data_IF_232193520810
#
_entry.id   IF_232193520810
#
_cell.length_a   1.000
_cell.length_b   1.000
_cell.length_c   1.000
_cell.angle_alpha   90.00
_cell.angle_beta   90.00
_cell.angle_gamma   90.00
#
_symmetry.space_group_name_H-M   'P 1'
#
loop_
_entity.id
_entity.type
_entity.pdbx_description
1 polymer ?
#
# COMPACT_ATOMS: atom_id res chain seq x y z
N UNK A 1 4.90 5.44 -14.33
CA UNK A 1 5.41 3.97 -14.20
C UNK A 1 4.34 3.54 -13.19
N UNK A 2 4.19 2.05 -13.72
CA UNK A 2 3.04 1.42 -13.21
C UNK A 2 3.83 0.19 -12.34
N UNK A 3 3.12 -0.57 -11.12
CA UNK A 3 3.32 -1.33 -10.31
C UNK A 3 3.58 -2.31 -11.38
N UNK A 4 4.51 -3.21 -10.84
CA UNK A 4 4.31 -4.80 -11.59
C UNK A 4 3.41 -5.91 -11.68
N UNK A 5 2.39 -6.09 -12.45
CA UNK A 5 1.80 -7.10 -12.31
C UNK A 5 1.63 -7.96 -11.35
N UNK A 6 3.20 -8.64 -11.38
CA UNK A 6 3.04 -9.41 -10.08
C UNK A 6 3.01 -8.81 -9.07
N UNK A 7 3.49 -7.92 -8.57
CA UNK A 7 3.26 -7.09 -7.32
C UNK A 7 1.48 -6.73 -7.05
N UNK A 8 0.90 -6.12 -8.06
CA UNK A 8 -0.13 -6.05 -7.88
C UNK A 8 -1.18 -7.55 -7.74
N UNK A 9 -0.41 -8.90 -8.05
CA UNK A 9 -1.71 -9.79 -7.77
C UNK A 9 -1.22 -10.21 -6.50
N UNK A 10 0.13 -10.25 -6.09
CA UNK A 10 0.80 -9.88 -4.65
C UNK A 10 0.24 -9.05 -3.33
N UNK A 11 -0.31 -8.08 -3.64
CA UNK A 11 -1.20 -6.82 -3.24
C UNK A 11 -2.18 -7.71 -2.84
N UNK A 12 -2.57 -7.61 -3.73
CA UNK A 12 -4.40 -8.13 -3.84
C UNK A 12 -4.60 -9.21 -3.08
N UNK A 13 -3.84 -10.47 -3.54
CA UNK A 13 -4.00 -11.48 -2.18
C UNK A 13 -3.48 -11.00 -0.75
N UNK A 14 -2.63 -10.26 -0.72
CA UNK A 14 -2.39 -9.60 0.89
C UNK A 14 -4.00 -8.68 1.47
N UNK A 15 -4.53 -8.17 0.32
CA UNK A 15 -5.82 -7.57 0.59
C UNK A 15 -7.20 -8.41 1.08
N UNK A 16 -6.83 -9.79 0.40
CA UNK A 16 -8.00 -10.49 0.81
C UNK A 16 -7.63 -11.26 1.76
N UNK A 17 -6.34 -11.39 2.62
CA UNK A 17 -6.05 -11.89 3.51
C UNK A 17 -6.21 -11.41 4.46
N UNK A 18 -5.76 -10.34 4.63
CA UNK A 18 -6.38 -8.30 5.39
C UNK A 18 -7.79 -8.85 5.59
N UNK A 19 -9.16 -9.22 5.02
CA UNK A 19 -10.26 -8.96 5.04
C UNK A 19 -10.49 -10.78 5.74
N UNK A 20 -9.85 -11.78 5.36
CA UNK A 20 -9.96 -12.89 6.34
C UNK A 20 -9.75 -12.76 7.81
N UNK A 21 -8.52 -12.09 7.89
CA UNK A 21 -8.02 -11.80 9.61
C UNK A 21 -9.16 -10.91 10.19
N UNK A 22 -9.70 -9.80 8.95
CA UNK A 22 -10.15 -9.13 10.19
C UNK A 22 -11.58 -9.88 10.61
N UNK A 23 -12.67 -11.01 9.97
CA UNK A 23 -13.34 -11.93 10.49
C UNK A 23 -12.81 -12.47 11.22
N UNK A 24 -11.90 -12.93 11.38
CA UNK A 24 -11.50 -14.29 12.62
C UNK A 24 -11.25 -13.39 14.02
N UNK A 25 -10.66 -12.29 13.38
CA UNK A 25 -10.15 -11.11 14.68
C UNK A 25 -11.44 -10.82 15.37
N UNK A 26 -12.69 -11.12 14.80
CA UNK A 26 -14.51 -10.61 15.38
C UNK A 26 -14.63 -11.81 15.72
N UNK A 27 -13.94 -13.13 15.61
CA UNK A 27 -14.73 -14.16 16.55
C UNK A 27 -14.65 -14.38 17.92
N UNK A 28 -15.49 -14.38 18.79
CA UNK A 28 -15.32 -14.70 20.28
C UNK A 28 -14.33 -16.19 20.73
N UNK A 29 -14.31 -16.97 19.80
CA UNK A 29 -13.64 -17.98 20.21
C UNK A 29 -12.19 -17.66 19.93
N UNK A 30 -11.41 -16.91 19.03
CA UNK A 30 -10.57 -16.49 19.50
C UNK A 30 -10.17 -15.58 20.81
N UNK A 31 -10.41 -15.10 21.25
CA UNK A 31 -10.07 -14.29 22.83
C UNK A 31 -9.91 -15.64 23.41
N UNK A 32 -10.22 -17.06 23.20
CA UNK A 32 -9.49 -17.50 24.62
C UNK A 32 -8.46 -18.60 24.20
N UNK A 33 -7.92 -17.96 23.05
CA UNK A 33 -6.37 -18.80 22.53
C UNK A 33 -5.82 -17.29 22.18
N UNK A 34 -5.07 -17.05 23.31
CA UNK A 34 -4.24 -15.63 23.32
C UNK A 34 -2.83 -15.98 22.31
N UNK A 35 -2.14 -17.51 22.26
CA UNK A 35 -1.26 -17.17 21.22
C UNK A 35 -1.43 -16.69 19.81
N UNK A 36 -3.06 -17.89 19.15
CA UNK A 36 -3.43 -17.86 18.00
C UNK A 36 -3.87 -15.99 18.02
N UNK A 37 -4.83 -15.77 19.09
CA UNK A 37 -4.78 -14.48 18.57
C UNK A 37 -3.48 -12.97 18.67
N UNK A 38 -2.43 -13.26 19.34
CA UNK A 38 -1.40 -12.46 19.13
C UNK A 38 -0.94 -12.65 17.75
N UNK A 39 -0.66 -13.71 17.11
CA UNK A 39 -0.24 -14.45 16.01
C UNK A 39 -1.58 -13.75 14.65
N UNK A 40 -2.49 -13.68 14.75
CA UNK A 40 -3.52 -12.85 13.96
C UNK A 40 -3.23 -11.43 14.00
N UNK A 41 -3.05 -10.99 15.45
CA UNK A 41 -2.70 -9.45 14.96
C UNK A 41 -1.17 -9.16 14.42
N UNK A 42 -0.23 -9.79 14.62
CA UNK A 42 0.57 -9.58 13.74
C UNK A 42 0.99 -9.30 12.87
N UNK A 43 0.08 -10.67 12.30
CA UNK A 43 -0.17 -10.76 10.95
C UNK A 43 -1.06 -9.60 9.91
N UNK A 44 -1.90 -9.41 10.66
CA UNK A 44 -2.46 -7.97 10.56
C UNK A 44 -2.06 -6.88 10.07
N UNK A 45 -1.03 -6.77 10.89
CA UNK A 45 -0.46 -5.51 11.12
C UNK A 45 0.68 -5.38 10.00
N UNK A 46 1.08 -6.24 9.97
CA UNK A 46 2.22 -6.75 8.77
C UNK A 46 1.26 -6.50 7.21
N UNK A 47 0.68 -7.19 6.94
CA UNK A 47 -0.27 -7.34 5.61
C UNK A 47 -0.88 -5.54 5.45
N UNK A 48 -1.47 -4.93 6.68
CA UNK A 48 -2.07 -3.67 6.80
C UNK A 48 -1.27 -2.57 5.99
N UNK A 49 0.23 -2.59 7.04
CA UNK A 49 1.27 -1.93 6.65
C UNK A 49 1.51 -1.91 5.12
N UNK A 50 1.87 -3.23 4.96
CA UNK A 50 2.21 -3.15 2.91
C UNK A 50 1.10 -3.00 2.33
N UNK A 51 -0.12 -3.15 2.76
CA UNK A 51 -1.30 -2.61 1.84
C UNK A 51 -1.57 -1.13 1.74
N UNK A 52 -1.27 -0.31 3.38
CA UNK A 52 -1.11 1.16 2.95
C UNK A 52 -0.44 1.57 2.43
N UNK A 53 1.02 1.37 2.32
CA UNK A 53 2.18 1.71 1.40
C UNK A 53 2.12 1.36 0.19
N UNK A 54 1.20 0.71 -0.76
CA UNK A 54 1.01 0.38 -1.89
C UNK A 54 -0.23 0.75 -2.20
N UNK A 55 -1.12 1.53 -1.44
CA UNK A 55 -2.36 2.56 -1.34
C UNK A 55 -1.72 3.96 -2.16
N UNK A 56 -0.70 4.27 -1.15
CA UNK A 56 -0.10 5.46 -1.44
C UNK A 56 0.89 5.78 -2.48
N UNK A 57 1.69 4.21 -2.95
CA UNK A 57 1.95 4.29 -4.27
C UNK A 57 0.69 4.73 -5.49
N UNK A 58 0.21 4.41 -4.76
CA UNK A 58 -1.30 4.43 -6.49
C UNK A 58 -1.86 5.67 -6.47
N UNK A 59 -2.30 6.47 -5.42
CA UNK A 59 -2.62 7.46 -4.93
C UNK A 59 -1.82 8.75 -5.89
N UNK A 60 -0.36 8.20 -5.45
CA UNK A 60 0.61 9.55 -6.11
C UNK A 60 1.20 9.17 -7.05
N UNK A 61 0.68 7.66 -8.03
CA UNK A 61 1.07 7.85 -9.54
C UNK A 61 -0.17 8.84 -10.22
N UNK A 62 -1.32 8.34 -9.58
CA UNK A 62 -2.51 9.02 -9.60
C UNK A 62 -2.26 10.46 -10.39
N UNK A 63 -1.88 10.60 -8.64
CA UNK A 63 -1.41 12.34 -8.69
C UNK A 63 -0.37 13.05 -9.47
N UNK A 64 0.69 12.37 -9.88
CA UNK A 64 1.59 12.81 -10.31
C UNK A 64 1.36 12.87 -11.93
N UNK A 65 0.45 11.95 -12.50
CA UNK A 65 -0.47 11.87 -13.84
C UNK A 65 -0.76 13.10 -14.09
N UNK A 66 -1.73 13.21 -13.25
CA UNK A 66 -2.66 14.69 -13.23
C UNK A 66 -1.80 16.27 -13.18
N UNK A 67 -0.99 15.97 -12.27
CA UNK A 67 0.16 17.03 -12.21
C UNK A 67 0.66 17.12 -13.58
N UNK A 68 1.21 16.24 -13.90
CA UNK A 68 1.74 16.37 -15.21
C UNK A 68 0.85 16.81 -17.24
N UNK A 69 0.09 16.75 -16.50
CA UNK A 69 -1.09 17.23 -17.87
C UNK A 69 -1.41 18.76 -17.64
N UNK A 70 -1.53 19.02 -16.02
CA UNK A 70 -1.71 20.13 -15.74
C UNK A 70 -0.65 21.30 -16.13
N UNK A 71 0.38 20.37 -15.93
CA UNK A 71 2.13 21.08 -16.48
C UNK A 71 2.35 21.32 -18.18
N UNK A 72 1.59 20.97 -18.83
CA UNK A 72 1.54 21.35 -20.08
C UNK A 72 0.65 22.31 -20.24
N UNK A 73 -0.19 22.61 -19.64
CA UNK A 73 -0.59 24.17 -19.69
C UNK A 73 0.00 25.38 -18.94
N UNK A 74 0.04 25.01 -17.63
CA UNK A 74 0.83 25.54 -17.09
C UNK A 74 2.20 25.63 -16.16
N UNK A 75 3.21 25.66 -16.29
CA UNK A 75 4.74 25.42 -16.54
C UNK A 75 4.88 25.45 -14.77
N UNK A 76 3.92 26.07 -13.93
CA UNK A 76 4.62 26.01 -12.42
C UNK A 76 3.97 25.25 -11.85
N UNK A 77 3.40 24.33 -12.55
CA UNK A 77 3.15 22.28 -11.52
C UNK A 77 4.54 21.98 -11.73
N UNK A 78 5.57 22.35 -12.21
CA UNK A 78 6.74 21.33 -12.90
C UNK A 78 7.36 21.08 -11.10
N UNK A 79 7.58 21.82 -10.19
CA UNK A 79 7.62 21.64 -8.95
C UNK A 79 6.99 20.99 -8.00
N UNK A 80 5.91 20.53 -8.74
CA UNK A 80 4.88 19.56 -7.91
C UNK A 80 5.27 18.03 -8.53
N UNK A 81 5.14 18.38 -9.79
CA UNK A 81 5.27 17.07 -10.16
C UNK A 81 7.02 16.61 -9.55
N UNK A 82 7.90 17.28 -8.96
CA UNK A 82 9.33 16.80 -9.13
C UNK A 82 8.86 16.35 -7.40
N UNK A 83 8.34 16.99 -6.60
CA UNK A 83 7.69 16.30 -5.49
C UNK A 83 7.06 15.53 -5.49
N UNK A 84 6.01 14.91 -6.50
CA UNK A 84 5.53 14.02 -6.32
C UNK A 84 6.46 12.50 -6.78
N UNK A 85 7.25 12.91 -7.61
CA UNK A 85 8.42 11.94 -8.64
C UNK A 85 8.87 11.71 -6.84
N UNK A 86 9.70 12.46 -6.44
CA UNK A 86 10.56 12.13 -5.34
C UNK A 86 9.74 11.08 -3.80
N UNK A 87 8.67 11.30 -3.84
CA UNK A 87 7.70 10.58 -3.21
C UNK A 87 7.07 9.50 -3.06
N UNK A 88 6.73 9.06 -4.52
CA UNK A 88 6.80 8.09 -5.51
C UNK A 88 7.74 7.02 -5.19
N UNK A 89 9.04 7.39 -5.56
CA UNK A 89 10.09 6.56 -5.61
C UNK A 89 10.21 6.63 -3.95
N UNK A 90 10.32 7.09 -3.07
CA UNK A 90 10.85 6.81 -1.39
C UNK A 90 9.50 5.46 -1.21
N UNK A 91 8.46 5.76 -1.00
CA UNK A 91 7.20 4.86 -1.10
C UNK A 91 7.28 3.76 -2.50
N UNK A 92 7.73 3.70 -3.46
CA UNK A 92 8.44 1.96 -3.83
C UNK A 92 9.78 1.65 -3.48
N UNK A 93 10.46 2.24 -2.53
CA UNK A 93 11.51 1.62 -2.02
C UNK A 93 11.09 0.98 -0.73
N UNK A 94 10.14 1.80 -0.29
CA UNK A 94 9.94 1.09 1.23
C UNK A 94 9.18 -0.16 0.75
N UNK A 95 8.17 0.06 -0.39
CA UNK A 95 7.26 -1.28 -0.54
C UNK A 95 8.08 -2.75 -1.41
N UNK A 96 9.61 -2.46 -1.64
CA UNK A 96 10.13 -3.31 -2.52
C UNK A 96 10.74 -4.02 -1.15
N UNK A 97 11.06 -3.18 -0.19
CA UNK A 97 11.86 -3.68 1.42
C UNK A 97 10.80 -4.71 1.71
N UNK A 98 9.44 -4.44 1.97
CA UNK A 98 8.58 -4.97 2.89
C UNK A 98 8.08 -6.15 2.31
N UNK A 99 8.09 -6.38 0.60
CA UNK A 99 8.02 -7.60 0.28
C UNK A 99 9.48 -8.13 0.03
N UNK A 100 9.94 -7.94 0.48
CA UNK A 100 11.27 -8.81 0.80
C UNK A 100 11.21 -9.92 2.02
#
# INVERSE_FOLDING_TARGET
>A
MVTHPEDEDAVAQMRSRLAELDIELARPELASRPTALRRAWREHARLRHVVTVADRCHELCSDLQAARELTEEDPSFADEVRHLEEELDRRRRDLSLIHI
#
